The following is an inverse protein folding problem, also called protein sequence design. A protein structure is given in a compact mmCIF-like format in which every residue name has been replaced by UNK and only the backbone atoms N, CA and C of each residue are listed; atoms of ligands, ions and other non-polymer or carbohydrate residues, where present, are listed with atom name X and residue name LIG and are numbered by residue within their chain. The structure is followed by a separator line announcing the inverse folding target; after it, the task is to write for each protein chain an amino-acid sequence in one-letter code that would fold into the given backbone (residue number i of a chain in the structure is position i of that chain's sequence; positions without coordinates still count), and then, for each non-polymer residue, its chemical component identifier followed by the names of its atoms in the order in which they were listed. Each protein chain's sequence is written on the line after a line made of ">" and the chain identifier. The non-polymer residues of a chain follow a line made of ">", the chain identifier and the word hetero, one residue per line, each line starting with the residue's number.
data_IF_593464797875
#
_entry.id   IF_593464797875
#
_cell.length_a   1.000
_cell.length_b   1.000
_cell.length_c   1.000
_cell.angle_alpha   90.00
_cell.angle_beta   90.00
_cell.angle_gamma   90.00
#
_symmetry.space_group_name_H-M   'P 1'
#
loop_
_entity.id
_entity.type
_entity.pdbx_description
1 polymer ?
#
# COMPACT_ATOMS: atom_id res chain seq x y z
N UNK A 1 -20.98 -11.33 11.08
CA UNK A 1 -20.57 -9.95 10.94
C UNK A 1 -21.49 -9.56 11.82
N UNK A 2 -21.80 -8.65 12.11
CA UNK A 2 -22.94 -8.34 13.21
C UNK A 2 -22.84 -6.42 12.63
N UNK A 3 -24.09 -6.24 12.06
CA UNK A 3 -24.46 -4.60 12.03
C UNK A 3 -25.22 -4.00 13.44
N UNK A 4 -24.96 -3.32 13.84
CA UNK A 4 -25.15 -2.31 15.06
C UNK A 4 -26.14 -1.18 14.80
N UNK A 5 -26.71 -0.79 15.55
CA UNK A 5 -27.32 0.59 15.39
C UNK A 5 -27.07 1.22 16.76
N UNK A 6 -26.39 2.38 16.30
CA UNK A 6 -26.04 3.45 17.32
C UNK A 6 -26.50 4.76 16.69
N UNK A 7 -27.27 5.40 18.15
CA UNK A 7 -28.27 6.62 17.54
C UNK A 7 -28.23 6.20 15.89
N UNK A 8 -28.23 7.06 15.06
CA UNK A 8 -28.68 7.21 13.59
C UNK A 8 -28.15 6.72 12.99
N UNK A 9 -26.65 5.95 12.96
CA UNK A 9 -25.88 5.05 12.02
C UNK A 9 -25.97 3.77 12.48
N UNK A 10 -25.48 2.98 11.40
CA UNK A 10 -24.88 1.45 11.09
C UNK A 10 -23.82 1.80 11.68
N UNK A 11 -23.37 0.60 12.18
CA UNK A 11 -21.84 0.24 12.55
C UNK A 11 -21.71 -1.04 12.41
N UNK A 12 -20.64 -1.44 12.02
CA UNK A 12 -20.25 -2.84 11.76
C UNK A 12 -19.25 -3.78 12.68
N UNK A 13 -19.57 -4.37 13.39
CA UNK A 13 -18.66 -5.59 14.27
C UNK A 13 -18.26 -6.48 13.61
N UNK A 14 -16.84 -6.74 13.95
CA UNK A 14 -16.75 -7.83 13.20
C UNK A 14 -15.14 -8.32 14.16
N UNK A 15 -14.72 -9.38 14.74
CA UNK A 15 -13.50 -9.89 15.06
C UNK A 15 -12.69 -9.64 14.17
N UNK A 16 -10.99 -9.49 13.70
CA UNK A 16 -10.10 -9.65 13.48
C UNK A 16 -9.68 -11.05 13.21
N UNK A 17 -9.55 -11.25 12.13
CA UNK A 17 -9.34 -13.11 12.08
C UNK A 17 -7.91 -13.42 12.69
N UNK A 18 -7.50 -14.71 12.81
CA UNK A 18 -6.31 -15.21 13.38
C UNK A 18 -5.07 -14.38 13.23
N UNK A 19 -5.47 -15.23 11.24
CA UNK A 19 -4.49 -14.48 10.28
C UNK A 19 -3.61 -13.55 10.39
N UNK A 20 -4.43 -11.97 11.02
CA UNK A 20 -4.03 -10.63 11.32
C UNK A 20 -3.88 -10.43 12.38
N UNK A 21 -4.06 -11.14 13.40
CA UNK A 21 -3.24 -10.50 14.25
C UNK A 21 -2.33 -10.06 14.73
N UNK A 22 -1.07 -10.43 14.33
CA UNK A 22 0.43 -9.95 14.04
C UNK A 22 0.44 -8.98 13.39
N UNK A 23 -0.13 -8.60 12.28
CA UNK A 23 -0.30 -7.00 11.50
C UNK A 23 -1.08 -6.24 12.09
N UNK A 24 -2.37 -6.38 13.32
CA UNK A 24 -3.42 -5.64 13.91
C UNK A 24 -3.48 -6.23 15.16
N UNK A 25 -3.23 -5.49 16.27
CA UNK A 25 -3.53 -5.88 18.00
C UNK A 25 -4.69 -5.68 18.44
N UNK A 26 -5.70 -4.87 17.42
CA UNK A 26 -7.03 -4.83 17.72
C UNK A 26 -7.46 -6.28 17.49
N UNK A 27 -8.47 -6.52 18.96
CA UNK A 27 -8.84 -7.89 18.81
C UNK A 27 -10.62 -8.11 18.10
N UNK A 28 -10.66 -6.99 17.44
CA UNK A 28 -12.19 -6.27 16.82
C UNK A 28 -12.49 -4.88 16.43
N UNK A 29 -12.89 -5.30 15.03
CA UNK A 29 -12.93 -3.66 14.37
C UNK A 29 -14.43 -3.35 14.59
N UNK A 30 -14.75 -1.84 14.79
CA UNK A 30 -15.67 -1.26 14.55
C UNK A 30 -16.06 -0.32 13.89
N UNK A 31 -16.68 -0.47 12.85
CA UNK A 31 -16.30 1.07 11.82
C UNK A 31 -17.43 1.51 11.93
N UNK A 32 -17.74 2.86 11.68
CA UNK A 32 -19.19 3.42 11.23
C UNK A 32 -19.04 3.39 9.90
N UNK A 33 -20.97 2.77 9.68
CA UNK A 33 -21.28 3.11 7.76
C UNK A 33 -21.85 4.34 7.58
N UNK A 34 -22.18 4.74 8.56
CA UNK A 34 -22.77 6.39 8.01
C UNK A 34 -24.08 6.30 7.42
N UNK A 35 -24.61 5.27 7.55
CA UNK A 35 -25.86 4.73 6.88
C UNK A 35 -27.03 4.72 8.20
N UNK A 36 -28.15 5.32 7.50
CA UNK A 36 -29.64 5.31 8.69
C UNK A 36 -30.35 4.36 7.75
N UNK A 37 -30.09 3.35 6.59
CA UNK A 37 -30.79 1.87 6.06
C UNK A 37 -30.26 1.18 6.24
N UNK A 38 -30.71 0.11 6.85
CA UNK A 38 -29.84 -1.61 7.46
C UNK A 38 -29.58 -2.10 6.17
N UNK A 39 -30.39 -1.70 5.07
CA UNK A 39 -30.44 -2.61 3.70
C UNK A 39 -29.17 -2.01 3.04
N UNK A 40 -29.19 -1.03 2.65
CA UNK A 40 -27.41 0.06 2.49
C UNK A 40 -26.72 -0.14 3.69
N UNK A 41 -26.94 -0.34 4.57
CA UNK A 41 -25.55 -0.92 5.79
C UNK A 41 -25.40 -2.21 5.26
N UNK A 42 -25.71 -2.98 4.68
CA UNK A 42 -25.45 -4.29 4.91
C UNK A 42 -24.70 -4.76 3.63
N UNK A 43 -24.84 -3.81 2.33
CA UNK A 43 -24.30 -4.02 1.30
C UNK A 43 -22.70 -3.09 1.61
N UNK A 44 -22.69 -1.77 1.81
CA UNK A 44 -21.87 -1.47 1.99
C UNK A 44 -20.71 -1.93 3.00
N UNK A 45 -21.59 -2.54 4.49
CA UNK A 45 -20.59 -3.15 5.60
C UNK A 45 -19.70 -4.48 4.65
N UNK A 46 -20.63 -5.33 3.42
CA UNK A 46 -19.48 -6.37 2.97
C UNK A 46 -18.34 -5.64 2.09
N UNK A 47 -18.75 -4.16 1.33
CA UNK A 47 -17.61 -3.81 0.95
C UNK A 47 -16.32 -3.37 1.92
N UNK A 48 -16.94 -2.65 3.02
CA UNK A 48 -15.54 -2.21 3.99
C UNK A 48 -15.32 -3.26 4.85
N UNK A 49 -16.04 -4.23 4.51
CA UNK A 49 -15.09 -5.26 5.13
C UNK A 49 -14.20 -6.17 4.50
N UNK A 50 -14.31 -6.14 3.12
CA UNK A 50 -13.00 -6.68 2.06
C UNK A 50 -11.92 -5.76 1.67
N UNK A 51 -12.18 -3.66 2.05
CA UNK A 51 -11.47 -3.40 1.81
C UNK A 51 -10.14 -3.64 3.08
N UNK A 52 -10.88 -3.69 4.53
CA UNK A 52 -10.23 -3.61 5.44
C UNK A 52 -9.23 -4.90 5.13
N UNK A 53 -9.76 -6.05 4.26
CA UNK A 53 -9.18 -7.53 4.88
C UNK A 53 -7.84 -7.46 3.76
N UNK A 54 -8.63 -6.52 2.51
CA UNK A 54 -7.08 -6.31 1.46
C UNK A 54 -5.98 -5.07 2.02
N UNK A 55 -6.53 -3.89 2.78
CA UNK A 55 -5.15 -3.65 3.93
C UNK A 55 -4.88 -4.41 4.92
N UNK A 56 -5.36 -5.26 5.54
CA UNK A 56 -4.39 -6.46 6.27
C UNK A 56 -3.61 -7.54 5.18
N UNK A 57 -3.94 -7.76 4.41
CA UNK A 57 -3.38 -8.57 3.10
C UNK A 57 -1.90 -7.87 2.67
N UNK A 58 -2.31 -6.77 2.79
CA UNK A 58 -1.19 -5.70 1.90
C UNK A 58 0.18 -5.56 3.10
N UNK A 59 -0.72 -5.25 3.99
CA UNK A 59 0.35 -5.33 5.66
C UNK A 59 1.44 -6.54 5.39
N UNK A 60 0.36 -7.98 5.63
CA UNK A 60 1.27 -9.26 5.47
C UNK A 60 1.80 -9.23 3.88
N UNK A 61 2.02 -8.93 3.38
CA UNK A 61 2.49 -8.94 1.89
C UNK A 61 4.01 -8.08 2.23
N UNK A 62 3.96 -7.27 3.02
CA UNK A 62 5.00 -6.16 2.86
C UNK A 62 5.26 -5.46 2.17
N UNK A 63 4.14 -5.24 1.12
CA UNK A 63 5.24 -5.06 -0.33
C UNK A 63 5.35 -4.00 -0.65
N UNK A 64 4.79 -2.65 -0.79
CA UNK A 64 4.61 -1.50 -1.39
C UNK A 64 4.77 0.03 -0.64
N UNK A 65 3.66 0.06 0.39
CA UNK A 65 3.98 1.38 1.39
C UNK A 65 5.51 1.48 1.86
N UNK A 66 6.35 -0.10 2.16
CA UNK A 66 7.43 0.29 2.77
C UNK A 66 8.69 -0.03 1.85
N UNK A 67 9.24 -0.83 0.85
CA UNK A 67 9.39 -0.27 -0.26
C UNK A 67 9.69 0.96 -0.81
N UNK A 68 8.74 1.58 -1.15
CA UNK A 68 8.58 2.28 -1.62
C UNK A 68 9.22 3.82 -0.96
N UNK A 69 9.15 3.50 0.60
CA UNK A 69 9.92 4.61 1.82
C UNK A 69 10.88 3.88 2.06
N UNK A 70 11.95 2.77 1.60
CA UNK A 70 12.77 2.03 2.13
C UNK A 70 13.99 2.99 1.06
N UNK A 71 12.77 2.66 -0.30
CA UNK A 71 13.78 3.21 -1.73
C UNK A 71 14.00 4.31 -1.43
N UNK A 72 13.05 5.65 -1.02
CA UNK A 72 13.22 7.16 -0.88
C UNK A 72 14.15 7.43 -0.19
N UNK A 73 14.48 6.50 1.22
CA UNK A 73 15.39 6.55 2.14
C UNK A 73 16.91 6.37 1.82
N UNK A 74 17.02 5.36 0.96
CA UNK A 74 18.38 4.93 0.14
C UNK A 74 18.69 6.13 -0.43
N UNK A 75 17.57 6.80 -1.33
CA UNK A 75 17.74 8.51 -1.90
C UNK A 75 18.30 9.18 -1.24
N UNK A 76 17.51 9.60 -0.29
CA UNK A 76 18.11 10.58 0.43
C UNK A 76 19.57 10.51 1.19
N UNK A 77 20.22 9.10 1.46
CA UNK A 77 21.00 8.54 2.50
C UNK A 77 22.45 8.88 1.32
N UNK A 78 22.26 8.19 0.27
CA UNK A 78 22.77 8.37 -0.99
C UNK A 78 23.71 9.92 -1.36
N UNK A 79 22.46 10.93 -0.96
CA UNK A 79 22.20 12.19 -1.28
C UNK A 79 23.23 13.11 -0.58
N UNK A 80 23.17 12.31 0.82
CA UNK A 80 23.57 13.00 2.47
C UNK A 80 25.30 12.53 2.17
N UNK A 81 25.50 11.50 1.43
CA UNK A 81 26.88 11.08 1.34
C UNK A 81 27.15 11.41 -0.03
N UNK A 82 26.80 12.74 -1.08
CA UNK A 82 27.19 13.16 -2.16
C UNK A 82 27.04 12.56 -3.08
N UNK A 83 26.60 11.08 -3.26
CA UNK A 83 26.45 10.22 -4.65
C UNK A 83 24.90 10.60 -4.62
N UNK A 84 24.26 10.61 -6.24
CA UNK A 84 23.33 10.76 -6.51
C UNK A 84 22.99 8.70 -6.70
N UNK A 85 21.88 8.56 -6.35
CA UNK A 85 20.89 7.31 -5.90
C UNK A 85 21.05 6.57 -7.54
N UNK A 86 21.81 5.54 -7.63
CA UNK A 86 22.10 4.53 -8.63
C UNK A 86 21.61 3.07 -8.03
N UNK A 87 20.93 2.65 -8.90
CA UNK A 87 20.72 0.91 -9.18
C UNK A 87 22.33 0.37 -9.78
N UNK A 88 21.75 -0.92 -8.78
CA UNK A 88 23.36 -1.54 -8.91
C UNK A 88 23.73 -2.07 -10.57
N UNK A 89 23.17 -2.44 -11.18
CA UNK A 89 23.33 -2.36 -12.69
C UNK A 89 24.32 -1.47 -12.81
N UNK A 90 23.70 -0.14 -13.01
CA UNK A 90 24.16 1.28 -13.13
C UNK A 90 25.71 1.15 -12.60
N UNK A 91 25.99 0.72 -11.41
CA UNK A 91 26.73 1.11 -10.15
C UNK A 91 27.78 0.00 -10.92
N UNK A 92 27.46 -1.25 -11.49
CA UNK A 92 28.37 -2.04 -11.92
C UNK A 92 29.38 -1.97 -13.33
N UNK A 93 28.78 -0.61 -14.01
CA UNK A 93 29.15 0.09 -15.52
C UNK A 93 30.03 0.93 -14.79
N UNK A 94 30.40 1.54 -13.80
CA UNK A 94 31.01 2.03 -13.53
C UNK A 94 32.75 2.79 -13.60
N UNK A 95 33.42 3.47 -14.39
CA UNK A 95 34.64 2.96 -13.99
C UNK A 95 35.01 2.75 -12.67
N UNK A 96 36.31 2.02 -12.56
CA UNK A 96 36.87 1.95 -11.36
C UNK A 96 37.15 2.69 -10.12
N UNK A 97 37.34 3.55 -10.67
CA UNK A 97 37.89 4.93 -9.76
C UNK A 97 36.32 5.50 -9.04
N UNK A 98 35.51 5.56 -9.51
CA UNK A 98 33.82 6.06 -9.29
C UNK A 98 33.74 4.73 -8.47
N UNK A 99 33.68 3.74 -8.23
CA UNK A 99 33.42 2.23 -7.91
C UNK A 99 33.72 2.33 -6.66
N UNK A 100 35.37 2.64 -6.33
CA UNK A 100 35.87 2.75 -5.24
C UNK A 100 35.81 4.04 -4.56
N UNK A 101 35.34 5.08 -4.91
CA UNK A 101 35.37 6.14 -4.32
C UNK A 101 33.73 6.32 -3.63
N UNK A 102 32.42 5.58 -3.89
CA UNK A 102 31.55 4.95 -3.73
C UNK A 102 31.71 4.33 -2.47
N UNK A 103 32.65 3.25 -2.52
CA UNK A 103 32.42 1.80 -1.47
C UNK A 103 33.57 2.38 -0.19
N UNK A 104 34.72 3.32 -0.53
CA UNK A 104 34.88 4.35 0.19
C UNK A 104 33.95 5.34 1.34
N UNK A 105 32.84 6.18 0.80
CA UNK A 105 31.94 6.29 1.11
C UNK A 105 31.21 6.08 2.45
N UNK A 106 31.36 4.73 2.52
CA UNK A 106 30.35 3.70 3.56
C UNK A 106 31.33 3.44 4.70
N UNK A 107 30.18 4.28 5.94
CA UNK A 107 30.59 4.41 6.91
C UNK A 107 30.80 3.19 7.99
N UNK A 108 32.09 2.70 8.37
CA UNK A 108 32.39 1.72 9.39
C UNK A 108 31.41 2.38 10.90
N UNK A 109 31.08 0.57 11.04
CA UNK A 109 30.29 1.12 12.85
C UNK A 109 31.55 1.09 13.77
N UNK A 110 31.07 1.30 14.53
CA UNK A 110 32.09 0.99 15.69
C UNK A 110 32.52 -0.46 16.26
N UNK A 111 31.92 -1.28 15.39
CA UNK A 111 32.24 -2.98 15.41
C UNK A 111 33.57 -3.22 14.21
N UNK A 112 33.82 -1.94 13.63
CA UNK A 112 34.89 -1.91 12.03
C UNK A 112 34.27 -2.72 11.11
N UNK A 113 32.30 -2.83 11.11
CA UNK A 113 31.64 -3.45 10.34
C UNK A 113 31.21 -2.06 8.89
N UNK A 114 30.98 -2.47 7.70
CA UNK A 114 30.38 -1.49 7.40
C UNK A 114 29.15 -1.73 7.61
N UNK A 115 28.71 -0.28 7.76
CA UNK A 115 26.75 0.12 7.46
C UNK A 115 26.36 -0.57 6.50
N UNK A 116 25.24 -1.27 6.72
CA UNK A 116 24.92 -2.06 5.71
C UNK A 116 23.87 -0.85 5.18
N UNK A 117 22.86 0.16 5.80
CA UNK A 117 22.28 0.66 5.19
C UNK A 117 22.76 1.64 4.45
N UNK A 118 24.34 2.00 5.13
CA UNK A 118 25.10 2.74 3.77
C UNK A 118 25.55 2.14 2.51
N UNK A 119 25.88 0.78 3.38
CA UNK A 119 26.37 0.50 1.34
C UNK A 119 25.22 0.21 0.75
N UNK A 120 24.03 -0.27 1.39
CA UNK A 120 22.62 -0.73 0.24
C UNK A 120 22.74 0.96 -0.31
N UNK A 121 22.55 1.72 0.25
CA UNK A 121 22.14 3.32 -0.47
C UNK A 121 23.01 3.49 -1.43
N UNK A 122 24.24 3.36 -1.08
CA UNK A 122 25.23 3.57 -1.79
C UNK A 122 25.27 3.07 -3.19
N UNK A 123 25.41 1.96 -2.77
CA UNK A 123 25.56 0.52 -3.86
C UNK A 123 24.48 0.46 -5.03
N UNK A 124 23.47 0.59 -4.65
CA UNK A 124 22.33 0.31 -5.27
C UNK A 124 21.42 -0.36 -4.88
N UNK A 125 22.02 -1.36 -3.96
CA UNK A 125 21.31 -2.67 -3.16
C UNK A 125 19.82 -2.58 -2.65
N UNK A 126 18.87 -1.23 -2.52
CA UNK A 126 17.65 -1.04 -2.64
C UNK A 126 17.49 -1.23 -4.13
N UNK A 127 16.53 -2.05 -4.10
CA UNK A 127 15.71 -2.37 -5.29
C UNK A 127 14.27 -1.83 -5.08
N UNK A 128 14.23 -0.79 -6.07
CA UNK A 128 13.21 0.11 -6.78
C UNK A 128 11.84 -1.24 -7.02
N UNK A 129 11.16 -1.88 -6.14
CA UNK A 129 10.15 -2.80 -6.78
C UNK A 129 9.45 -1.89 -7.82
N UNK A 130 9.52 -1.27 -8.87
CA UNK A 130 8.87 -1.20 -9.87
C UNK A 130 8.10 -2.45 -10.04
N UNK A 131 6.64 -2.30 -9.46
CA UNK A 131 5.32 -3.03 -9.71
C UNK A 131 5.47 -2.52 -11.30
N UNK A 132 4.82 -3.10 -11.93
CA UNK A 132 4.35 -2.50 -13.36
C UNK A 132 2.85 -1.68 -12.80
N UNK A 133 2.93 -0.65 -13.26
CA UNK A 133 1.94 0.18 -12.39
C UNK A 133 0.44 -0.31 -13.67
N UNK A 134 0.11 -0.98 -12.74
CA UNK A 134 -1.38 -1.09 -13.26
C UNK A 134 -2.45 -0.10 -12.87
N UNK A 135 -2.63 0.93 -13.50
CA UNK A 135 -3.07 2.20 -13.69
C UNK A 135 -4.47 2.05 -13.35
N UNK A 136 -5.08 2.64 -12.38
CA UNK A 136 -6.28 2.77 -12.11
C UNK A 136 -7.24 2.77 -12.55
N UNK A 137 -6.93 2.94 -13.91
CA UNK A 137 -8.76 3.01 -14.93
C UNK A 137 -8.91 1.42 -15.17
N UNK A 138 -8.65 0.21 -15.45
CA UNK A 138 -9.23 -0.77 -14.95
C UNK A 138 -10.21 -1.18 -13.80
N UNK A 139 -9.93 -0.61 -12.40
CA UNK A 139 -11.02 -0.07 -11.11
C UNK A 139 -12.24 0.65 -11.43
N UNK A 140 -12.39 1.60 -12.19
CA UNK A 140 -13.17 2.30 -12.83
C UNK A 140 -13.90 1.43 -13.50
N UNK A 141 -13.59 1.12 -14.64
CA UNK A 141 -14.31 0.32 -15.67
C UNK A 141 -15.50 -0.94 -15.17
N UNK A 142 -14.48 -1.54 -13.87
CA UNK A 142 -15.19 -2.81 -13.59
C UNK A 142 -16.32 -2.15 -12.72
N UNK A 143 -16.25 -1.19 -11.68
CA UNK A 143 -17.23 -0.89 -10.91
C UNK A 143 -18.65 0.04 -11.63
N UNK A 144 -18.22 0.66 -12.90
CA UNK A 144 -19.64 1.35 -13.93
C UNK A 144 -19.88 0.24 -14.52
N UNK A 145 -19.31 -1.13 -14.43
CA UNK A 145 -20.62 -2.32 -15.64
C UNK A 145 -21.82 -2.72 -14.11
N UNK A 146 -21.38 -2.67 -13.05
CA UNK A 146 -22.18 -3.54 -12.11
C UNK A 146 -23.82 -2.85 -12.09
N UNK A 147 -23.43 -1.25 -12.37
CA UNK A 147 -25.20 -0.84 -11.89
C UNK A 147 -25.83 -0.92 -12.80
N UNK A 148 -25.40 -0.47 -14.19
CA UNK A 148 -26.78 -1.05 -15.10
C UNK A 148 -27.50 -2.15 -15.34
N UNK A 149 -27.14 -3.25 -13.99
CA UNK A 149 -28.51 -4.47 -14.39
C UNK A 149 -29.24 -4.55 -13.06
N UNK A 150 -29.46 -3.66 -12.35
CA UNK A 150 -29.77 -3.45 -11.03
C UNK A 150 -31.26 -2.49 -10.66
N UNK A 151 -31.60 -1.41 -11.74
CA UNK A 151 -32.94 -0.53 -11.66
C UNK A 151 -33.74 -0.29 -12.67
N UNK A 152 -34.64 -0.40 -13.05
CA UNK A 152 -35.51 -0.72 -13.92
C UNK A 152 -36.07 1.06 -13.99
N UNK A 153 -36.13 1.24 -15.20
CA UNK A 153 -37.43 2.42 -15.59
C UNK A 153 -37.45 3.92 -15.17
N UNK A 154 -36.78 4.52 -15.89
CA UNK A 154 -37.63 6.14 -16.50
C UNK A 154 -38.31 6.19 -17.20
N UNK A 155 -39.59 6.41 -17.20
CA UNK A 155 -40.32 6.81 -18.10
C UNK A 155 -40.41 8.09 -18.11
N UNK A 156 -39.87 8.12 -19.82
CA UNK A 156 -39.87 9.40 -20.39
C UNK A 156 -40.04 9.77 -21.77
N UNK A 157 -41.32 10.32 -21.92
CA UNK A 157 -42.51 9.97 -23.36
C UNK A 157 -41.29 11.24 -24.12
N UNK A 158 -41.64 10.56 -25.14
CA UNK A 158 -41.03 11.62 -26.86
C UNK A 158 -42.37 11.37 -27.27
N UNK A 159 -43.09 12.25 -27.59
CA UNK A 159 -44.38 12.28 -28.20
C UNK A 159 -44.75 14.17 -28.62
N UNK A 160 -44.59 14.68 -30.42
CA UNK A 160 -44.37 14.05 -31.63
C UNK A 160 -43.35 15.77 -31.67
#
# INVERSE_FOLDING_TARGET
>A
MTIVKRGNNYHLRKRVPRRYQDVDERKSVWVSLHMDSLSVAQQKAHAAWQHIVEGWEARLAGDTSDAEKRFEAAKNLAAVRGFRYLPVDCVAELPQDDLLARVGAVKERKDGRPDMRDANAIMGGVSALVLPRFSSGLFRAIFAMKEIKNGNEIHGRVSP
#
